data_IF_056709954612
#
_entry.id   IF_056709954612
#
_cell.length_a   1.000
_cell.length_b   1.000
_cell.length_c   1.000
_cell.angle_alpha   90.00
_cell.angle_beta   90.00
_cell.angle_gamma   90.00
#
_symmetry.space_group_name_H-M   'P 1'
#
loop_
_entity.id
_entity.type
_entity.pdbx_description
1 polymer ?
#
# COMPACT_ATOMS: atom_id res chain seq x y z
N UNK A 1 -19.57 -13.98 10.71
CA UNK A 1 -19.14 -13.65 9.73
C UNK A 1 -17.52 -13.64 9.32
N UNK A 2 -16.73 -13.97 8.54
CA UNK A 2 -15.41 -13.70 8.43
C UNK A 2 -15.15 -12.34 8.40
N UNK A 3 -14.35 -11.91 8.94
CA UNK A 3 -13.97 -10.28 8.91
C UNK A 3 -13.43 -10.18 8.01
N UNK A 4 -13.38 -9.03 6.98
CA UNK A 4 -13.46 -8.21 5.58
C UNK A 4 -11.83 -8.55 6.07
N UNK A 5 -10.87 -8.67 5.27
CA UNK A 5 -9.66 -8.36 5.11
C UNK A 5 -8.83 -7.08 5.05
N UNK A 6 -7.86 -6.46 5.12
CA UNK A 6 -7.72 -5.21 5.40
C UNK A 6 -7.41 -4.66 3.49
N UNK A 7 -7.60 -5.78 2.59
CA UNK A 7 -7.43 -5.17 1.54
C UNK A 7 -8.33 -4.84 0.86
N UNK A 8 -9.24 -5.84 0.76
CA UNK A 8 -11.12 -5.81 0.43
C UNK A 8 -11.90 -4.56 1.20
N UNK A 9 -11.74 -4.27 2.08
CA UNK A 9 -11.49 -2.89 3.16
C UNK A 9 -11.56 -2.10 2.33
N UNK A 10 -10.49 -1.61 2.17
CA UNK A 10 -9.65 -0.17 1.37
C UNK A 10 -10.06 -0.18 -0.03
N UNK A 11 -10.34 -1.55 -0.97
CA UNK A 11 -10.29 -1.46 -2.28
C UNK A 11 -12.03 -1.04 -1.74
N UNK A 12 -13.02 -1.24 -1.09
CA UNK A 12 -14.43 -1.00 -1.03
C UNK A 12 -14.40 0.36 -0.78
N UNK A 13 -13.72 1.11 0.18
CA UNK A 13 -13.82 2.30 0.68
C UNK A 13 -13.13 3.02 -0.50
N UNK A 14 -12.19 2.79 -1.48
CA UNK A 14 -11.49 3.53 -2.55
C UNK A 14 -12.12 3.66 -3.46
N UNK A 15 -12.42 2.74 -4.34
CA UNK A 15 -12.76 2.72 -5.27
C UNK A 15 -13.63 1.84 -6.07
N UNK A 16 -14.73 1.25 -4.98
CA UNK A 16 -15.81 0.09 -5.23
C UNK A 16 -17.03 0.48 -6.15
N UNK A 17 -16.78 1.53 -6.67
CA UNK A 17 -17.97 2.20 -6.76
C UNK A 17 -17.44 1.71 -8.66
N UNK A 18 -16.29 2.25 -8.60
CA UNK A 18 -15.68 2.50 -10.21
C UNK A 18 -15.35 1.54 -10.72
N UNK A 19 -14.96 -0.13 -9.96
CA UNK A 19 -14.85 -0.81 -9.96
C UNK A 19 -15.95 -2.22 -10.64
N UNK A 20 -17.11 -1.49 -9.80
CA UNK A 20 -17.89 -2.26 -10.17
C UNK A 20 -18.78 -1.63 -11.55
N UNK A 21 -19.03 -0.19 -12.01
CA UNK A 21 -19.28 -0.03 -12.95
C UNK A 21 -18.04 -0.55 -14.23
N UNK A 22 -16.72 -0.84 -14.06
CA UNK A 22 -15.87 -1.39 -14.95
C UNK A 22 -16.25 -2.85 -15.23
N UNK A 23 -16.42 -3.55 -14.22
CA UNK A 23 -17.07 -4.87 -14.33
C UNK A 23 -18.47 -4.83 -14.72
N UNK A 24 -19.44 -4.07 -15.29
CA UNK A 24 -20.34 -3.88 -15.69
C UNK A 24 -20.64 -3.23 -17.02
N UNK A 25 -19.61 -2.56 -17.52
CA UNK A 25 -18.71 -2.62 -18.67
C UNK A 25 -18.37 -3.59 -19.22
N UNK A 26 -17.46 -4.54 -18.83
CA UNK A 26 -17.00 -5.83 -19.08
C UNK A 26 -17.64 -6.70 -19.50
N UNK A 27 -18.95 -6.98 -18.75
CA UNK A 27 -20.31 -8.16 -18.94
C UNK A 27 -20.98 -7.24 -20.01
N UNK A 28 -21.29 -5.98 -20.53
CA UNK A 28 -21.74 -5.47 -21.39
C UNK A 28 -21.19 -5.55 -22.34
N UNK A 29 -20.00 -5.47 -22.79
CA UNK A 29 -19.46 -5.40 -23.67
C UNK A 29 -19.29 -7.25 -24.42
N UNK A 30 -19.65 -7.95 -23.49
CA UNK A 30 -19.40 -9.87 -23.87
C UNK A 30 -18.48 -10.53 -23.95
N UNK A 31 -17.37 -9.46 -23.70
CA UNK A 31 -16.13 -9.88 -23.65
C UNK A 31 -15.60 -10.89 -22.76
N UNK A 32 -14.54 -11.97 -22.64
CA UNK A 32 -14.39 -12.16 -21.70
C UNK A 32 -12.86 -11.84 -21.37
N UNK A 33 -12.01 -12.20 -20.29
CA UNK A 33 -11.13 -11.57 -20.01
C UNK A 33 -9.51 -11.47 -21.00
N UNK A 34 -9.49 -13.15 -21.50
CA UNK A 34 -8.92 -13.48 -22.63
C UNK A 34 -9.23 -12.86 -24.29
N UNK A 35 -10.29 -12.50 -24.55
CA UNK A 35 -10.47 -11.64 -25.34
C UNK A 35 -10.24 -10.39 -25.71
N UNK A 36 -10.43 -9.83 -24.32
CA UNK A 36 -10.18 -8.39 -23.68
C UNK A 36 -8.54 -8.76 -23.75
N UNK A 37 -8.08 -8.96 -23.09
CA UNK A 37 -6.72 -8.87 -22.87
C UNK A 37 -6.08 -8.57 -24.22
N UNK A 38 -6.38 -9.65 -25.41
CA UNK A 38 -5.52 -9.73 -26.82
C UNK A 38 -5.98 -8.62 -27.56
N UNK A 39 -7.34 -7.80 -27.33
CA UNK A 39 -7.50 -6.40 -27.89
C UNK A 39 -7.07 -5.42 -27.51
N UNK A 40 -6.20 -5.77 -26.06
CA UNK A 40 -6.00 -4.21 -25.81
C UNK A 40 -4.37 -4.51 -25.49
N UNK A 41 -3.72 -6.18 -25.70
CA UNK A 41 -2.20 -6.35 -26.33
C UNK A 41 -1.73 -6.58 -24.76
N UNK A 42 -2.27 -7.26 -23.87
CA UNK A 42 -2.01 -7.33 -22.28
C UNK A 42 -2.17 -8.76 -21.93
N UNK A 43 -1.78 -9.30 -21.01
CA UNK A 43 -2.20 -10.64 -20.33
C UNK A 43 -3.07 -10.83 -19.61
N UNK A 44 -3.61 -11.64 -19.62
CA UNK A 44 -5.43 -11.91 -18.97
C UNK A 44 -5.13 -12.05 -17.75
N UNK A 45 -4.31 -12.57 -16.98
CA UNK A 45 -4.44 -11.77 -15.95
C UNK A 45 -4.00 -11.28 -15.19
N UNK A 46 -3.06 -10.50 -15.78
CA UNK A 46 -2.72 -9.35 -15.39
C UNK A 46 -4.03 -8.05 -15.23
N UNK A 47 -4.91 -8.62 -16.88
CA UNK A 47 -6.14 -7.46 -16.92
C UNK A 47 -7.44 -8.25 -15.88
N UNK A 48 -7.23 -9.02 -15.66
CA UNK A 48 -8.02 -9.41 -14.44
C UNK A 48 -7.72 -8.99 -13.04
N UNK A 49 -6.18 -8.65 -12.76
CA UNK A 49 -6.41 -8.67 -11.40
C UNK A 49 -6.53 -7.11 -11.21
N UNK A 50 -6.32 -6.57 -12.34
CA UNK A 50 -6.90 -4.74 -13.08
C UNK A 50 -8.23 -4.64 -12.53
N UNK A 51 -9.37 -5.16 -13.10
CA UNK A 51 -10.86 -5.42 -12.70
C UNK A 51 -10.75 -6.03 -11.49
N UNK A 52 -9.68 -6.24 -10.90
CA UNK A 52 -10.17 -7.08 -8.79
C UNK A 52 -9.24 -5.48 -8.24
N UNK A 53 -9.12 -4.20 -8.89
CA UNK A 53 -8.38 -2.97 -8.19
C UNK A 53 -7.28 -3.50 -7.72
N UNK A 54 -6.18 -4.38 -8.29
CA UNK A 54 -4.74 -4.62 -7.76
C UNK A 54 -3.52 -4.46 -8.52
N UNK A 55 -3.72 -3.19 -9.56
CA UNK A 55 -2.89 -2.95 -10.40
C UNK A 55 -2.96 -1.65 -10.61
N UNK A 56 -1.63 -1.19 -10.76
CA UNK A 56 -1.24 0.46 -11.02
C UNK A 56 -1.20 0.04 -13.05
N UNK A 57 -2.22 0.91 -13.11
CA UNK A 57 -2.30 0.87 -14.57
C UNK A 57 -1.85 2.07 -15.29
N UNK A 58 -0.90 1.85 -16.25
CA UNK A 58 -0.49 3.58 -16.93
C UNK A 58 -1.37 3.99 -18.04
N UNK A 59 -1.07 5.39 -17.86
CA UNK A 59 -2.69 5.86 -18.18
C UNK A 59 -2.63 5.62 -19.71
N UNK A 60 -1.96 5.25 -20.86
CA UNK A 60 -2.22 4.43 -22.20
C UNK A 60 -2.68 3.40 -22.00
N UNK A 61 -2.86 2.55 -21.44
CA UNK A 61 -3.47 1.43 -21.25
C UNK A 61 -4.61 1.22 -20.19
N UNK A 62 -5.47 2.56 -19.67
CA UNK A 62 -6.62 3.13 -19.06
C UNK A 62 -7.65 3.37 -20.36
N UNK A 63 -6.71 4.38 -21.27
CA UNK A 63 -7.30 4.67 -22.38
C UNK A 63 -7.57 3.31 -23.69
N UNK A 64 -6.42 2.27 -23.14
CA UNK A 64 -7.16 0.94 -24.32
C UNK A 64 -8.17 0.10 -23.77
N UNK A 65 -8.24 0.42 -22.64
CA UNK A 65 -9.45 -0.65 -21.91
C UNK A 65 -10.64 -0.02 -21.73
N UNK A 66 -10.86 1.51 -21.75
CA UNK A 66 -11.86 2.44 -22.50
C UNK A 66 -12.63 2.55 -22.98
N UNK A 67 -11.49 2.47 -24.14
CA UNK A 67 -11.90 1.88 -25.48
C UNK A 67 -12.40 0.74 -26.39
N UNK A 68 -11.55 -0.66 -25.88
CA UNK A 68 -12.18 -1.51 -25.53
C UNK A 68 -13.64 -2.07 -25.34
N UNK A 69 -13.98 -1.43 -24.59
CA UNK A 69 -14.97 -1.62 -23.88
C UNK A 69 -15.88 -0.96 -23.97
N UNK A 70 -15.78 0.52 -25.10
CA UNK A 70 -16.75 1.21 -25.34
C UNK A 70 -17.05 2.63 -24.55
N UNK A 71 -16.63 2.75 -23.32
CA UNK A 71 -17.00 3.73 -22.70
C UNK A 71 -15.70 4.93 -22.52
N UNK A 72 -16.12 6.10 -21.32
CA UNK A 72 -15.33 7.26 -21.60
C UNK A 72 -13.93 6.87 -21.07
N UNK A 73 -13.21 7.40 -20.98
CA UNK A 73 -11.38 7.38 -20.31
C UNK A 73 -11.55 7.61 -18.94
N UNK A 74 -12.35 8.66 -18.72
CA UNK A 74 -12.53 9.37 -17.38
C UNK A 74 -13.04 7.91 -15.98
N UNK A 75 -13.93 7.10 -16.92
CA UNK A 75 -14.29 6.18 -16.12
C UNK A 75 -12.99 4.85 -15.93
N UNK A 76 -12.27 4.85 -16.61
CA UNK A 76 -11.15 4.13 -16.27
C UNK A 76 -9.47 4.84 -15.45
N UNK A 77 -9.48 6.22 -15.74
CA UNK A 77 -8.43 6.27 -14.89
C UNK A 77 -8.36 6.32 -13.57
N UNK A 78 -9.09 5.98 -12.59
CA UNK A 78 -9.04 5.77 -11.08
C UNK A 78 -7.86 4.65 -11.38
N UNK A 79 -8.34 4.01 -12.33
CA UNK A 79 -6.80 2.97 -12.44
C UNK A 79 -5.61 3.42 -12.27
N UNK A 80 -5.11 4.26 -12.45
CA UNK A 80 -3.81 5.05 -12.60
C UNK A 80 -3.35 5.37 -11.25
N UNK A 81 -3.92 5.21 -10.01
CA UNK A 81 -3.63 5.06 -9.07
C UNK A 81 -3.15 3.81 -8.73
N UNK A 82 -1.98 4.03 -7.80
CA UNK A 82 -1.01 2.62 -6.71
C UNK A 82 -2.32 2.11 -5.81
N UNK A 83 -2.69 0.68 -5.78
CA UNK A 83 -3.59 0.74 -4.98
C UNK A 83 -2.85 0.13 -3.65
N UNK A 84 -3.56 0.33 -2.53
CA UNK A 84 -2.98 -0.23 -1.41
C UNK A 84 -3.53 -1.65 -1.21
N UNK A 85 -1.91 -2.21 -0.90
CA UNK A 85 -2.21 -3.72 -1.00
C UNK A 85 -2.02 -4.45 0.38
N UNK A 86 -2.06 -3.33 1.53
CA UNK A 86 -1.34 -3.58 3.03
C UNK A 86 -0.05 -4.24 3.13
N UNK A 87 -0.35 -4.85 3.87
CA UNK A 87 0.96 -6.09 3.76
C UNK A 87 1.31 -6.77 2.56
N UNK A 88 1.13 -6.72 1.71
CA UNK A 88 1.25 -7.32 0.41
C UNK A 88 2.27 -6.69 -0.27
N UNK A 89 1.97 -5.27 0.19
CA UNK A 89 2.59 -3.91 -0.81
C UNK A 89 3.67 -4.14 -0.37
N UNK A 90 4.77 -4.07 -1.83
CA UNK A 90 6.25 -4.32 -1.61
C UNK A 90 7.01 -3.54 -0.45
N UNK A 91 6.59 -2.45 -0.69
CA UNK A 91 7.15 -1.02 -0.02
C UNK A 91 6.99 -1.38 1.56
N UNK A 92 5.27 -1.68 1.96
CA UNK A 92 5.08 -1.78 3.43
C UNK A 92 5.84 -2.87 3.93
N UNK A 93 5.73 -4.18 3.02
CA UNK A 93 6.40 -5.80 3.33
C UNK A 93 7.97 -5.40 3.94
N UNK A 94 8.74 -4.97 3.32
CA UNK A 94 10.38 -4.40 3.81
C UNK A 94 10.06 -3.32 4.99
N UNK A 95 9.54 -2.65 5.20
CA UNK A 95 8.69 -1.87 6.44
C UNK A 95 8.46 -2.61 7.46
N UNK A 96 7.64 -4.05 7.61
CA UNK A 96 7.66 -5.29 8.37
C UNK A 96 8.69 -6.12 8.73
N UNK A 97 9.33 -6.50 7.34
CA UNK A 97 11.08 -7.05 7.60
C UNK A 97 11.84 -6.23 9.01
N UNK A 98 11.95 -5.25 8.43
CA UNK A 98 13.02 -4.49 9.20
C UNK A 98 12.60 -4.47 10.55
N UNK A 99 11.31 -4.22 11.37
CA UNK A 99 11.31 -4.38 12.56
C UNK A 99 11.06 -5.64 12.86
N UNK A 100 10.67 -6.87 11.99
CA UNK A 100 11.07 -7.90 12.48
C UNK A 100 12.08 -8.54 12.62
N UNK A 101 13.21 -7.95 11.67
CA UNK A 101 14.80 -8.43 11.92
C UNK A 101 14.96 -7.66 13.18
N UNK A 102 14.84 -6.55 12.85
CA UNK A 102 15.50 -5.51 13.94
C UNK A 102 14.98 -4.73 15.37
N UNK A 103 14.05 -5.35 15.11
CA UNK A 103 13.15 -4.50 16.57
C UNK A 103 13.43 -4.91 17.75
N UNK A 104 13.75 -6.28 17.98
CA UNK A 104 14.18 -6.85 19.64
C UNK A 104 16.11 -5.88 19.49
N UNK A 105 16.81 -5.73 19.32
CA UNK A 105 17.89 -5.07 18.95
C UNK A 105 17.95 -3.46 19.19
N UNK A 106 16.62 -3.13 18.55
CA UNK A 106 16.25 -1.33 18.73
C UNK A 106 15.46 -0.84 20.19
N UNK A 107 14.55 -2.31 20.49
CA UNK A 107 14.40 -2.17 21.71
C UNK A 107 15.48 -2.35 22.85
N UNK A 108 16.34 -3.10 22.52
CA UNK A 108 17.24 -3.07 23.84
C UNK A 108 18.18 -1.78 23.59
N UNK A 109 18.36 -1.64 22.83
CA UNK A 109 19.33 -0.03 22.51
C UNK A 109 18.15 1.08 23.30
N UNK A 110 17.28 1.30 23.21
CA UNK A 110 16.16 2.10 23.31
C UNK A 110 16.39 1.98 25.15
N UNK A 111 16.11 0.59 25.48
CA UNK A 111 16.07 0.15 26.86
C UNK A 111 18.05 0.65 27.39
N UNK A 112 18.59 0.52 26.84
CA UNK A 112 19.88 0.77 27.58
C UNK A 112 20.11 2.64 27.74
N UNK A 113 19.62 3.09 26.26
CA UNK A 113 19.45 4.50 26.79
C UNK A 113 18.59 5.45 27.31
N UNK A 114 17.66 5.31 27.01
CA UNK A 114 16.30 5.63 27.78
C UNK A 114 15.52 5.18 29.03
N UNK A 115 15.72 3.73 29.69
CA UNK A 115 15.52 2.80 31.01
C UNK A 115 14.45 2.38 30.35
N UNK A 116 13.70 1.84 31.18
CA UNK A 116 12.29 0.96 30.81
C UNK A 116 11.08 2.27 30.36
N UNK A 117 11.07 2.08 29.20
CA UNK A 117 10.26 3.15 28.63
C UNK A 117 10.28 2.51 27.16
N UNK A 118 8.60 3.58 26.40
CA UNK A 118 8.55 2.97 25.71
C UNK A 118 8.32 4.52 24.56
N UNK A 119 8.12 4.13 23.13
CA UNK A 119 8.04 5.76 22.60
C UNK A 119 7.04 5.70 22.32
N UNK A 120 6.49 6.78 22.64
CA UNK A 120 4.67 7.24 22.17
C UNK A 120 4.64 7.20 20.26
N UNK A 121 3.84 6.93 19.73
CA UNK A 121 3.27 6.96 18.53
C UNK A 121 2.39 8.26 18.26
N UNK A 122 2.05 9.10 19.15
CA UNK A 122 0.67 9.74 19.34
C UNK A 122 1.84 11.39 19.69
N UNK A 123 2.84 11.36 20.30
CA UNK A 123 3.09 12.47 20.73
C UNK A 123 5.00 12.22 19.58
N UNK A 124 4.58 12.35 17.94
CA UNK A 124 5.48 11.92 17.51
C UNK A 124 5.75 12.70 15.97
N UNK A 125 6.82 12.70 15.54
CA UNK A 125 7.22 13.05 14.35
C UNK A 125 7.34 11.99 13.41
N UNK A 126 7.29 11.91 12.00
CA UNK A 126 8.02 10.94 11.32
C UNK A 126 8.40 11.73 10.06
N UNK A 127 9.18 11.65 9.49
CA UNK A 127 9.61 12.17 8.67
C UNK A 127 10.41 11.31 6.88
N UNK A 128 10.82 11.49 5.97
CA UNK A 128 10.48 10.17 4.61
C UNK A 128 11.60 11.30 3.93
N UNK A 129 12.77 10.57 3.58
CA UNK A 129 13.79 11.50 2.80
C UNK A 129 14.47 10.38 1.41
N UNK A 130 14.28 10.55 0.42
CA UNK A 130 14.90 9.79 -0.77
C UNK A 130 15.97 10.77 -1.03
N UNK A 131 17.37 10.07 -1.24
CA UNK A 131 18.51 11.08 -0.84
C UNK A 131 19.89 10.03 -1.92
N UNK A 132 20.47 10.73 -2.74
CA UNK A 132 21.66 10.44 -3.96
C UNK A 132 22.62 9.96 -2.64
N UNK A 133 23.65 8.52 -2.21
CA UNK A 133 24.23 8.41 -1.73
C UNK A 133 25.68 8.76 -2.47
N UNK A 134 27.01 8.94 -1.87
CA UNK A 134 28.11 9.01 -2.94
C UNK A 134 28.29 8.19 -3.98
N UNK A 135 28.10 6.91 -3.97
CA UNK A 135 27.87 6.32 -5.27
C UNK A 135 26.64 6.47 -6.21
N UNK A 136 25.66 7.29 -6.17
CA UNK A 136 25.02 7.84 -7.35
C UNK A 136 23.76 6.52 -6.94
N UNK A 137 23.43 5.74 -5.76
CA UNK A 137 22.49 5.13 -5.26
C UNK A 137 21.26 6.00 -4.50
N UNK A 138 20.24 5.56 -4.67
CA UNK A 138 18.94 6.21 -4.09
C UNK A 138 18.85 5.34 -2.72
N UNK A 139 18.99 5.92 -1.54
CA UNK A 139 18.29 5.57 -0.65
C UNK A 139 17.38 6.15 -0.15
N UNK A 140 16.37 5.40 0.82
CA UNK A 140 15.09 6.09 1.53
C UNK A 140 15.68 6.21 2.81
N UNK A 141 15.16 7.25 3.63
CA UNK A 141 15.69 7.52 5.02
C UNK A 141 14.32 7.82 5.82
N UNK A 142 13.96 7.18 6.71
CA UNK A 142 12.99 7.42 7.56
C UNK A 142 13.46 7.53 8.79
N UNK A 143 13.04 8.73 9.50
CA UNK A 143 12.93 9.07 11.03
C UNK A 143 11.95 8.81 11.05
N UNK A 144 11.78 8.43 12.71
CA UNK A 144 11.00 8.11 13.92
C UNK A 144 11.11 8.95 15.11
N UNK A 145 10.63 10.43 15.34
CA UNK A 145 10.93 11.36 16.62
C UNK A 145 9.94 10.88 17.23
N UNK A 146 9.56 10.03 18.62
CA UNK A 146 9.23 9.75 19.50
C UNK A 146 9.17 10.05 20.95
N UNK A 147 8.17 10.84 21.72
CA UNK A 147 8.74 11.29 22.89
C UNK A 147 8.81 9.60 23.75
N UNK A 148 9.96 9.87 24.56
CA UNK A 148 10.27 8.65 25.57
C UNK A 148 9.09 8.66 26.38
N UNK A 149 8.01 7.44 26.98
CA UNK A 149 7.70 7.52 27.91
C UNK A 149 7.88 6.57 28.62
N UNK A 150 8.43 6.69 30.17
CA UNK A 150 8.83 5.93 30.86
C UNK A 150 7.58 4.96 31.55
N UNK A 151 7.44 4.14 31.81
CA UNK A 151 6.51 2.89 32.42
C UNK A 151 6.15 3.46 34.02
N UNK A 152 7.47 3.91 34.85
CA UNK A 152 6.98 4.17 36.45
C UNK A 152 7.89 5.31 36.32
N UNK A 153 7.15 6.47 37.30
CA UNK A 153 7.87 7.52 37.70
C UNK A 153 8.59 7.25 39.03
N UNK A 154 9.82 7.05 39.08
CA UNK A 154 10.65 6.69 39.85
C UNK A 154 10.57 6.70 41.36
N UNK A 155 10.22 5.95 42.00
CA UNK A 155 10.00 5.73 43.53
C UNK A 155 8.49 5.63 43.52
N UNK A 156 7.78 5.61 42.65
CA UNK A 156 6.44 5.17 42.77
C UNK A 156 5.80 4.37 43.07
N UNK A 157 6.11 3.09 42.11
CA UNK A 157 5.64 1.48 42.59
C UNK A 157 6.72 0.82 42.34
N UNK A 158 6.77 -0.26 42.67
CA UNK A 158 7.86 -1.73 42.90
C UNK A 158 7.39 -2.17 41.69
N UNK A 159 6.89 -2.09 40.50
CA UNK A 159 5.82 -2.51 39.59
C UNK A 159 6.21 -2.44 38.20
#
# INVERSE_FOLDING_TARGET
>A
MTPMNNEEYLLKLQFSDELKELEAAKKASGLNFEQLAEKIGVNKVWLASTFKGQQWVPEEYCTKIAKALGISVEKTMFLNNHPYKGNTDPILYRLHEVLDTYGPAIKDIIHEQGGNAIMSAIDFGLDVDVIEDAEGNHRVIIKFDGKLLPYAKKGKYPW
#
